data_IF_145027882699
#
_entry.id   IF_145027882699
#
_cell.length_a   1.000
_cell.length_b   1.000
_cell.length_c   1.000
_cell.angle_alpha   90.00
_cell.angle_beta   90.00
_cell.angle_gamma   90.00
#
_symmetry.space_group_name_H-M   'P 1'
#
loop_
_entity.id
_entity.type
_entity.pdbx_description
1 polymer ?
#
# COMPACT_ATOMS: atom_id res chain seq x y z
N UNK A 1 -2.44 -10.76 21.76
CA UNK A 1 -1.85 -9.89 21.53
C UNK A 1 -1.47 -8.79 20.54
N UNK A 2 -2.08 -7.48 20.52
CA UNK A 2 -1.83 -6.34 19.15
C UNK A 2 -0.25 -6.10 19.09
N UNK A 3 -0.24 -6.56 17.96
CA UNK A 3 1.53 -6.27 17.76
C UNK A 3 1.44 -4.61 17.88
N UNK A 4 2.84 -4.86 18.82
CA UNK A 4 2.81 -2.72 19.03
C UNK A 4 3.99 -2.52 17.72
N UNK A 5 3.62 -1.37 17.43
CA UNK A 5 3.85 -0.68 15.83
C UNK A 5 4.62 0.29 16.22
N UNK A 6 5.17 0.59 17.57
CA UNK A 6 5.72 1.88 18.07
C UNK A 6 7.18 1.68 17.38
N UNK A 7 7.91 0.75 17.34
CA UNK A 7 9.25 0.48 16.88
C UNK A 7 9.60 0.61 15.76
N UNK A 8 8.51 -0.07 15.05
CA UNK A 8 8.22 0.09 13.43
C UNK A 8 8.67 1.86 12.83
N UNK A 9 7.52 2.43 13.92
CA UNK A 9 6.88 4.20 13.31
C UNK A 9 8.14 4.73 13.77
N UNK A 10 8.60 4.52 14.95
CA UNK A 10 9.98 5.40 15.17
C UNK A 10 11.32 5.27 14.18
N UNK A 11 11.62 3.80 13.35
CA UNK A 11 12.82 3.81 12.58
C UNK A 11 12.03 3.88 11.27
N UNK A 12 10.85 4.33 11.00
CA UNK A 12 10.53 4.59 9.80
C UNK A 12 10.18 6.47 9.15
N UNK A 13 10.00 6.95 10.52
CA UNK A 13 9.55 8.40 10.50
C UNK A 13 10.75 9.21 9.99
N UNK A 14 11.95 9.10 10.06
CA UNK A 14 13.16 9.65 9.43
C UNK A 14 13.17 8.82 8.08
N UNK A 15 12.66 8.25 7.53
CA UNK A 15 13.10 7.45 6.34
C UNK A 15 12.36 8.28 5.10
N UNK A 16 13.31 8.25 3.64
CA UNK A 16 12.12 8.70 2.53
C UNK A 16 11.28 8.29 2.17
N UNK A 17 10.19 8.78 0.88
CA UNK A 17 9.88 8.06 0.89
C UNK A 17 9.84 6.81 -0.24
N UNK A 18 9.06 5.57 -0.30
CA UNK A 18 9.65 4.63 -1.32
C UNK A 18 10.03 4.70 -2.75
N UNK A 19 11.27 4.37 -2.93
CA UNK A 19 11.53 4.28 -4.52
C UNK A 19 10.43 3.68 -5.15
N UNK A 20 9.85 2.89 -5.21
CA UNK A 20 9.08 2.20 -5.96
C UNK A 20 8.06 2.95 -6.11
N UNK A 21 7.06 3.92 -5.05
CA UNK A 21 6.08 5.27 -5.25
C UNK A 21 6.81 5.74 -6.42
N UNK A 22 8.09 6.86 -6.07
CA UNK A 22 8.53 7.90 -6.89
C UNK A 22 9.10 7.24 -8.55
N UNK A 23 8.87 5.62 -8.69
CA UNK A 23 8.93 5.15 -10.26
C UNK A 23 7.64 4.91 -10.50
N UNK A 24 6.61 4.93 -9.76
CA UNK A 24 4.85 4.98 -10.49
C UNK A 24 5.06 6.11 -10.68
N UNK A 25 5.37 7.55 -10.18
CA UNK A 25 5.05 8.49 -10.75
C UNK A 25 5.07 8.66 -12.41
N UNK A 26 6.47 8.09 -12.97
CA UNK A 26 7.03 8.31 -13.91
C UNK A 26 5.80 7.11 -15.26
N UNK A 27 4.87 6.93 -15.12
CA UNK A 27 4.03 6.32 -15.44
C UNK A 27 2.56 6.74 -15.30
N UNK A 28 2.31 8.13 -14.25
CA UNK A 28 0.86 8.53 -13.89
C UNK A 28 0.96 9.80 -15.12
N UNK A 29 0.27 9.42 -15.81
CA UNK A 29 0.10 10.78 -17.32
C UNK A 29 -1.12 11.81 -16.96
N UNK A 30 -2.02 10.73 -15.88
CA UNK A 30 -3.39 11.46 -15.92
C UNK A 30 -3.18 13.09 -15.51
N UNK A 31 -4.13 14.36 -16.20
CA UNK A 31 -4.06 15.43 -15.39
C UNK A 31 -4.20 15.84 -13.90
N UNK A 32 -5.36 14.75 -13.72
CA UNK A 32 -6.16 14.72 -12.53
C UNK A 32 -4.85 14.00 -11.37
N UNK A 33 -4.48 14.80 -10.50
CA UNK A 33 -3.55 14.21 -9.34
C UNK A 33 -3.92 14.11 -8.07
N UNK A 34 -4.81 12.66 -7.85
CA UNK A 34 -5.67 12.20 -6.79
C UNK A 34 -5.16 11.37 -6.92
N UNK A 35 -4.42 10.16 -5.23
CA UNK A 35 -3.90 9.52 -4.81
C UNK A 35 -4.64 8.86 -3.38
N UNK A 36 -4.92 7.83 -3.38
CA UNK A 36 -5.01 7.05 -2.38
C UNK A 36 -3.46 6.35 -1.23
N UNK A 37 -3.43 6.00 -0.68
CA UNK A 37 -2.46 5.64 0.30
C UNK A 37 -2.72 4.97 1.41
N UNK A 38 -3.03 3.90 0.64
CA UNK A 38 -3.49 2.53 1.80
C UNK A 38 -2.21 1.58 2.85
N UNK A 39 -2.95 2.25 3.91
CA UNK A 39 -2.18 1.65 5.12
C UNK A 39 -0.85 2.42 5.52
N UNK A 40 -1.23 3.94 5.35
CA UNK A 40 -0.26 4.75 4.68
C UNK A 40 1.33 5.00 6.12
N UNK A 41 0.52 4.13 7.09
CA UNK A 41 1.64 4.55 8.47
C UNK A 41 1.78 5.99 9.10
N UNK A 42 3.08 6.23 9.42
CA UNK A 42 3.24 7.87 9.28
C UNK A 42 3.21 8.85 8.48
N UNK A 43 2.56 8.34 7.11
CA UNK A 43 2.42 9.17 5.99
C UNK A 43 3.63 9.61 5.13
N UNK A 44 5.04 8.93 5.12
CA UNK A 44 5.83 8.72 4.44
C UNK A 44 5.61 9.17 2.84
N UNK A 45 5.13 8.19 2.46
CA UNK A 45 4.60 8.31 0.93
C UNK A 45 3.51 9.49 0.51
N UNK A 46 3.08 9.56 1.38
CA UNK A 46 1.96 11.10 1.54
C UNK A 46 2.66 12.02 1.51
N UNK A 47 3.58 12.20 2.26
CA UNK A 47 4.36 13.47 2.04
C UNK A 47 4.84 13.89 0.83
N UNK A 48 5.38 12.97 0.32
CA UNK A 48 6.09 13.04 -0.88
C UNK A 48 4.99 12.78 -1.87
N UNK A 49 4.00 12.46 -2.12
CA UNK A 49 2.75 12.31 -2.99
C UNK A 49 2.09 14.34 -3.01
N UNK A 50 1.72 15.19 -1.67
CA UNK A 50 1.57 15.86 -1.16
C UNK A 50 2.50 17.23 -1.81
N UNK A 51 4.13 16.68 -2.03
CA UNK A 51 4.49 17.37 -2.68
C UNK A 51 5.13 17.50 -4.22
N UNK A 52 4.35 16.29 -4.30
CA UNK A 52 4.18 16.46 -6.39
C UNK A 52 3.20 17.00 -6.46
N UNK A 53 2.12 17.57 -5.85
CA UNK A 53 0.90 18.41 -5.99
C UNK A 53 -0.08 17.58 -6.00
N UNK A 54 -0.27 16.58 -5.70
CA UNK A 54 -1.12 15.34 -5.33
C UNK A 54 -2.44 15.86 -4.10
N UNK A 55 -3.57 15.39 -4.41
CA UNK A 55 -4.41 15.62 -2.84
C UNK A 55 -4.33 14.13 -3.25
N UNK A 56 -4.25 14.17 -1.76
CA UNK A 56 -4.14 12.62 -0.60
C UNK A 56 -5.14 11.73 -0.06
N UNK A 57 -5.53 11.33 -0.33
CA UNK A 57 -6.73 10.46 0.80
C UNK A 57 -6.30 9.05 1.23
N UNK A 58 -5.84 9.57 2.49
CA UNK A 58 -4.72 7.97 3.15
C UNK A 58 -5.66 7.48 4.22
N UNK A 59 -5.03 6.57 4.44
CA UNK A 59 -6.27 5.80 5.65
C UNK A 59 -5.01 4.58 5.97
N UNK A 60 -5.21 4.61 7.81
CA UNK A 60 -4.55 3.50 8.58
C UNK A 60 -5.69 2.71 9.63
N UNK A 61 -5.48 1.78 10.03
CA UNK A 61 -6.04 1.13 11.64
C UNK A 61 -5.69 1.24 12.32
N UNK A 62 -4.46 1.92 12.47
CA UNK A 62 -3.68 2.03 14.09
C UNK A 62 -3.16 4.17 14.45
N UNK A 63 -4.57 3.92 15.35
CA UNK A 63 -4.63 5.36 15.93
C UNK A 63 -3.88 6.54 16.34
N UNK A 64 -2.48 5.50 16.53
CA UNK A 64 -1.04 6.51 16.91
C UNK A 64 -0.57 7.01 15.30
N UNK A 65 -0.40 6.41 13.96
CA UNK A 65 -0.57 6.62 12.82
C UNK A 65 -1.48 7.63 12.24
N UNK A 66 -2.50 7.42 12.51
CA UNK A 66 -3.49 8.56 12.87
C UNK A 66 -3.35 10.05 13.03
N UNK A 67 -2.72 9.82 14.32
CA UNK A 67 -2.37 10.96 15.18
C UNK A 67 -1.46 11.65 14.75
N UNK A 68 -0.48 10.95 14.17
CA UNK A 68 0.93 11.44 13.64
C UNK A 68 0.61 12.04 12.52
N UNK A 69 -0.05 11.52 11.30
CA UNK A 69 -0.25 11.97 10.20
C UNK A 69 -1.58 13.83 10.11
N UNK A 70 -2.50 13.87 11.26
CA UNK A 70 -3.07 14.80 11.72
C UNK A 70 -2.34 16.08 12.13
N UNK A 71 -1.37 15.40 12.81
CA UNK A 71 -0.37 16.31 12.98
C UNK A 71 0.37 17.05 12.35
N UNK A 72 0.77 15.70 11.75
CA UNK A 72 2.10 16.17 10.06
C UNK A 72 1.48 16.84 9.22
N UNK A 73 0.60 16.70 8.71
CA UNK A 73 -0.09 17.08 7.47
C UNK A 73 -1.43 18.67 8.05
N UNK A 74 -1.69 19.06 9.49
CA UNK A 74 -2.90 20.08 9.35
C UNK A 74 -2.72 21.00 8.91
N UNK A 75 -1.80 21.47 7.99
CA UNK A 75 -1.81 22.62 7.04
C UNK A 75 -2.17 22.24 5.59
N UNK A 76 -2.37 21.17 5.55
CA UNK A 76 -2.68 20.42 4.15
C UNK A 76 -3.83 20.36 3.68
N UNK A 77 -4.31 21.14 2.61
CA UNK A 77 -5.78 21.09 2.47
C UNK A 77 -6.08 20.39 1.81
N UNK A 78 -5.08 19.52 0.96
CA UNK A 78 -5.12 18.89 -0.06
C UNK A 78 -4.76 17.21 0.30
N UNK A 79 -4.59 17.20 1.88
CA UNK A 79 -5.11 15.72 2.92
C UNK A 79 -6.32 15.45 3.86
N UNK A 80 -6.07 14.08 3.52
CA UNK A 80 -7.37 13.54 4.37
C UNK A 80 -6.83 12.09 4.60
N UNK A 81 -7.15 11.84 6.35
CA UNK A 81 -6.49 10.69 7.16
C UNK A 81 -8.26 10.03 7.35
N UNK A 82 -8.25 8.87 7.29
CA UNK A 82 -9.16 8.11 7.90
C UNK A 82 -8.60 7.02 9.14
N UNK A 83 -9.23 6.74 9.98
CA UNK A 83 -9.06 5.14 10.97
C UNK A 83 -9.77 4.63 10.53
N UNK A 84 -9.11 3.53 9.25
CA UNK A 84 -10.02 2.55 8.46
C UNK A 84 -9.16 1.11 8.34
N UNK A 85 -9.63 0.14 8.38
CA UNK A 85 -9.16 -0.85 7.70
C UNK A 85 -9.50 -0.76 6.34
N UNK A 86 -8.51 -2.52 5.30
CA UNK A 86 -8.98 -2.47 4.55
C UNK A 86 -10.52 -2.81 3.61
N UNK A 87 -11.15 -3.22 4.40
CA UNK A 87 -13.25 -4.04 4.46
C UNK A 87 -13.70 -2.42 4.25
N UNK A 88 -13.46 -1.67 5.65
CA UNK A 88 -14.26 -0.22 6.27
C UNK A 88 -14.08 1.23 5.11
N UNK A 89 -12.96 1.17 4.42
CA UNK A 89 -12.18 2.11 3.99
C UNK A 89 -13.36 2.93 2.52
N UNK A 90 -14.01 3.85 2.78
CA UNK A 90 -14.68 4.20 1.38
C UNK A 90 -13.43 4.78 0.14
N UNK A 91 -13.39 4.19 -0.97
CA UNK A 91 -12.30 3.87 -1.95
C UNK A 91 -13.05 5.48 -2.94
N UNK A 92 -12.07 6.62 -2.47
CA UNK A 92 -12.65 7.52 -3.76
C UNK A 92 -11.64 7.42 -4.99
N UNK A 93 -12.66 7.60 -6.18
CA UNK A 93 -11.95 7.50 -7.42
C UNK A 93 -10.59 8.53 -7.18
N UNK A 94 -9.43 7.68 -7.51
CA UNK A 94 -7.98 8.22 -7.98
C UNK A 94 -7.30 8.16 -8.91
N UNK A 95 -6.64 8.58 -9.77
CA UNK A 95 -5.54 8.64 -10.19
C UNK A 95 -4.34 7.57 -10.40
N UNK A 96 -3.80 7.58 -8.82
CA UNK A 96 -2.70 6.61 -8.17
C UNK A 96 -3.17 6.34 -7.20
N UNK A 97 -3.04 4.64 -6.79
CA UNK A 97 -3.46 4.11 -5.71
C UNK A 97 -2.55 3.50 -5.16
N UNK A 98 -1.65 3.75 -3.65
CA UNK A 98 -0.20 3.33 -3.33
C UNK A 98 -1.13 2.24 -2.34
N UNK A 99 -0.30 0.56 -2.08
CA UNK A 99 -0.71 0.02 -1.18
C UNK A 99 0.70 -0.53 -0.87
N UNK A 100 1.73 0.03 -0.09
CA UNK A 100 3.03 0.06 -0.09
C UNK A 100 3.12 -1.31 1.38
N UNK A 101 3.80 -2.29 1.47
CA UNK A 101 3.70 -2.92 2.38
C UNK A 101 2.51 -3.39 3.52
N UNK A 102 1.63 -3.09 2.78
CA UNK A 102 0.13 -2.73 3.66
C UNK A 102 -0.74 -3.70 3.40
N UNK A 103 -1.45 -4.25 1.44
CA UNK A 103 -2.53 -4.55 1.31
C UNK A 103 -2.63 -5.95 1.79
N UNK A 104 -1.57 -6.84 1.69
CA UNK A 104 -1.17 -7.85 3.07
C UNK A 104 -2.07 -7.95 4.10
N UNK A 105 -2.17 -7.11 4.80
CA UNK A 105 -2.98 -6.73 6.20
C UNK A 105 -4.41 -6.89 5.73
N UNK A 106 -4.96 -7.21 4.66
CA UNK A 106 -6.55 -7.48 4.79
C UNK A 106 -6.61 -8.85 4.70
N UNK A 107 -7.65 -9.02 5.78
CA UNK A 107 -7.80 -10.45 5.57
C UNK A 107 -8.35 -11.48 4.15
N UNK A 108 -7.90 -12.35 4.08
CA UNK A 108 -7.88 -13.06 3.20
C UNK A 108 -9.56 -13.64 2.61
N UNK A 109 -10.71 -13.78 3.54
CA UNK A 109 -12.08 -13.15 3.52
C UNK A 109 -12.76 -12.28 2.60
N UNK A 110 -11.84 -11.21 2.91
CA UNK A 110 -12.24 -9.61 2.25
C UNK A 110 -11.31 -9.46 0.98
N UNK A 111 -10.28 -9.85 0.57
CA UNK A 111 -8.95 -9.48 -0.22
C UNK A 111 -9.87 -9.48 -1.67
N UNK A 112 -11.07 -10.13 -2.33
CA UNK A 112 -11.66 -10.06 -3.37
C UNK A 112 -12.35 -9.27 -3.56
N UNK A 113 -12.95 -8.48 -2.91
CA UNK A 113 -14.04 -7.51 -2.37
C UNK A 113 -13.28 -6.46 -2.26
N UNK A 114 -12.20 -6.12 -1.26
CA UNK A 114 -11.23 -4.67 -1.51
C UNK A 114 -10.80 -4.64 -2.78
N UNK A 115 -10.29 -5.43 -3.47
CA UNK A 115 -9.28 -5.80 -4.50
C UNK A 115 -10.39 -5.33 -6.07
N UNK A 116 -11.71 -5.53 -5.83
CA UNK A 116 -12.83 -5.18 -6.71
C UNK A 116 -12.91 -3.66 -6.43
N UNK A 117 -12.74 -3.27 -5.13
CA UNK A 117 -12.75 -1.84 -5.07
C UNK A 117 -12.08 -0.51 -5.24
N UNK A 118 -10.22 -1.40 -5.02
CA UNK A 118 -9.46 -0.48 -5.53
C UNK A 118 -9.26 -0.52 -6.82
N UNK A 119 -9.68 -1.83 -7.71
CA UNK A 119 -9.55 -1.77 -9.44
C UNK A 119 -10.90 -0.74 -9.50
N UNK A 120 -11.63 -0.61 -9.55
CA UNK A 120 -13.10 0.18 -9.30
C UNK A 120 -12.44 1.74 -9.37
N UNK A 121 -11.72 1.64 -8.18
CA UNK A 121 -11.13 3.27 -7.82
C UNK A 121 -10.47 4.07 -8.95
N UNK A 122 -9.53 3.24 -10.11
CA UNK A 122 -8.83 4.13 -10.59
C UNK A 122 -9.59 3.21 -11.98
N UNK A 123 -9.21 4.87 -12.57
CA UNK A 123 -9.86 4.81 -14.31
C UNK A 123 -9.18 3.99 -15.33
N UNK A 124 -9.16 4.10 -16.35
CA UNK A 124 -8.16 3.73 -17.48
C UNK A 124 -6.95 5.06 -17.59
N UNK A 125 -5.94 4.48 -17.73
CA UNK A 125 -4.57 4.88 -17.19
C UNK A 125 -4.29 5.24 -15.92
N UNK A 126 -5.38 5.06 -14.89
CA UNK A 126 -4.71 5.17 -13.85
C UNK A 126 -3.66 4.26 -13.00
N UNK A 127 -2.64 4.47 -12.15
CA UNK A 127 -1.53 3.85 -11.72
C UNK A 127 -1.81 3.44 -10.63
N UNK A 128 -1.10 1.85 -10.13
CA UNK A 128 -1.58 1.14 -8.92
C UNK A 128 0.35 0.75 -8.60
N UNK A 129 0.57 0.82 -7.42
CA UNK A 129 1.89 0.44 -6.53
C UNK A 129 2.05 0.13 -5.63
N UNK A 130 2.18 -1.34 -5.45
CA UNK A 130 1.51 -1.83 -3.93
C UNK A 130 2.60 -3.46 -4.10
N UNK A 131 2.94 -3.91 -2.90
CA UNK A 131 3.30 -4.82 -2.61
C UNK A 131 2.72 -5.92 -1.80
N UNK A 132 2.59 -7.46 -2.66
CA UNK A 132 1.57 -9.05 -2.07
C UNK A 132 2.55 -9.42 -1.36
N UNK A 133 2.32 -9.84 -0.37
CA UNK A 133 2.65 -10.89 0.32
C UNK A 133 2.64 -12.29 -0.23
N UNK A 134 3.97 -12.84 -0.54
CA UNK A 134 4.04 -14.54 -0.94
C UNK A 134 3.82 -15.92 -0.35
N UNK A 135 3.37 -16.70 -0.68
CA UNK A 135 2.96 -18.20 -0.16
C UNK A 135 4.24 -18.59 0.55
N UNK A 136 5.77 -18.08 0.63
CA UNK A 136 6.76 -18.72 1.27
C UNK A 136 7.36 -17.63 2.13
N UNK A 137 6.47 -16.81 2.65
CA UNK A 137 6.58 -15.49 3.40
C UNK A 137 6.49 -16.32 4.89
N UNK A 138 7.41 -16.23 5.91
CA UNK A 138 7.40 -16.88 7.18
C UNK A 138 6.10 -16.27 7.74
N UNK A 139 5.78 -15.09 7.41
CA UNK A 139 4.23 -15.10 8.63
C UNK A 139 2.87 -15.39 8.46
N UNK A 140 3.31 -16.20 6.77
CA UNK A 140 2.23 -16.74 6.67
C UNK A 140 1.71 -17.86 7.32
N UNK A 141 2.94 -18.69 7.85
CA UNK A 141 2.90 -19.65 8.84
C UNK A 141 2.58 -19.72 9.98
N UNK A 142 2.55 -18.24 10.55
CA UNK A 142 3.05 -17.85 11.98
C UNK A 142 1.06 -17.72 12.63
N UNK A 143 1.02 -18.34 13.85
CA UNK A 143 -0.01 -18.21 14.07
C UNK A 143 -0.61 -16.40 14.86
N UNK A 144 0.73 -16.03 14.78
CA UNK A 144 0.55 -14.24 15.02
C UNK A 144 -0.13 -13.51 13.95
N UNK A 145 0.00 -14.06 12.47
CA UNK A 145 -0.09 -13.44 11.33
C UNK A 145 -1.41 -14.20 10.64
N UNK A 146 -1.96 -15.05 11.33
CA UNK A 146 -3.09 -15.94 10.52
C UNK A 146 -3.96 -15.69 9.48
N UNK A 147 -3.82 -14.24 9.48
CA UNK A 147 -5.25 -13.47 9.19
C UNK A 147 -4.67 -12.44 7.80
N UNK A 148 -2.99 -12.80 7.63
CA UNK A 148 -2.68 -11.91 5.97
C UNK A 148 -3.11 -12.51 5.21
N UNK A 149 -3.20 -12.01 3.86
CA UNK A 149 -3.17 -12.65 2.91
C UNK A 149 -1.88 -12.91 2.21
N UNK A 150 -2.05 -14.08 1.47
CA UNK A 150 -0.48 -14.25 0.52
C UNK A 150 -1.30 -14.96 -0.46
N UNK A 151 -0.88 -14.94 -1.65
CA UNK A 151 -0.97 -14.76 -2.73
C UNK A 151 0.04 -15.77 -3.65
N UNK A 152 0.29 -16.79 -4.38
CA UNK A 152 0.63 -17.34 -5.58
C UNK A 152 1.19 -16.10 -6.32
N UNK A 153 2.28 -16.00 -7.66
CA UNK A 153 2.44 -15.28 -8.30
C UNK A 153 1.50 -15.55 -9.24
N UNK A 154 0.87 -16.18 -10.00
CA UNK A 154 -0.37 -16.56 -10.87
C UNK A 154 -1.68 -15.72 -9.99
N UNK A 155 -2.02 -15.90 -8.82
CA UNK A 155 -2.95 -15.10 -8.32
C UNK A 155 -2.66 -13.34 -8.29
N UNK A 156 -0.97 -12.92 -7.71
CA UNK A 156 -1.08 -12.05 -8.18
C UNK A 156 -0.75 -11.22 -9.82
N UNK A 157 -0.91 -11.89 -10.71
CA UNK A 157 -0.70 -11.61 -12.27
C UNK A 157 -2.51 -11.62 -12.41
N UNK A 158 -3.39 -12.42 -12.04
CA UNK A 158 -4.56 -12.35 -11.90
C UNK A 158 -5.24 -10.75 -11.91
N UNK A 159 -5.16 -10.67 -10.33
CA UNK A 159 -5.13 -9.06 -9.77
C UNK A 159 -5.37 -8.18 -11.07
N UNK A 160 -4.31 -7.96 -12.31
CA UNK A 160 -3.62 -7.56 -12.93
C UNK A 160 -4.52 -7.47 -14.84
N UNK A 161 -5.29 -8.40 -14.59
CA UNK A 161 -5.80 -8.92 -15.91
C UNK A 161 -6.16 -7.91 -17.35
N UNK A 162 -6.62 -6.64 -16.43
CA UNK A 162 -6.88 -5.18 -16.68
C UNK A 162 -6.08 -4.21 -17.22
N UNK A 163 -4.49 -4.65 -16.63
CA UNK A 163 -3.64 -3.75 -16.70
C UNK A 163 -2.18 -4.30 -17.55
N UNK A 164 -1.53 -3.06 -17.77
CA UNK A 164 -0.22 -3.00 -18.00
C UNK A 164 0.64 -3.22 -16.83
N UNK A 165 1.21 -4.20 -16.65
CA UNK A 165 2.18 -4.37 -15.72
C UNK A 165 3.54 -3.90 -16.21
N UNK A 166 3.73 -2.87 -15.88
CA UNK A 166 5.13 -2.09 -16.30
C UNK A 166 6.37 -2.46 -15.58
N UNK A 167 6.18 -3.02 -14.24
CA UNK A 167 7.25 -3.66 -13.32
C UNK A 167 6.57 -4.51 -12.44
N UNK A 168 7.13 -5.49 -12.07
CA UNK A 168 7.24 -6.71 -11.40
C UNK A 168 8.31 -7.06 -10.54
N UNK A 169 8.18 -6.81 -8.98
CA UNK A 169 9.88 -7.64 -8.63
C UNK A 169 9.37 -8.48 -7.70
N UNK A 170 9.99 -9.50 -7.94
CA UNK A 170 9.20 -10.77 -6.50
C UNK A 170 11.06 -11.20 -5.50
N UNK A 171 10.42 -10.65 -4.90
CA UNK A 171 11.34 -11.14 -3.13
C UNK A 171 11.11 -12.48 -2.26
N UNK A 172 11.90 -13.69 -2.57
CA UNK A 172 11.83 -14.48 -2.14
C UNK A 172 13.41 -14.94 -1.32
N UNK A 173 13.81 -14.08 0.09
CA UNK A 173 15.34 -14.66 0.31
C UNK A 173 15.00 -13.84 1.75
N UNK A 174 16.15 -14.97 2.48
CA UNK A 174 16.28 -14.60 3.88
C UNK A 174 16.90 -13.24 4.10
N UNK A 175 16.04 -12.44 5.19
CA UNK A 175 16.35 -11.25 5.72
C UNK A 175 15.75 -11.14 7.35
N UNK A 176 16.19 -9.63 7.49
CA UNK A 176 15.60 -9.16 9.10
C UNK A 176 14.56 -8.20 8.43
N UNK A 177 13.39 -7.73 9.53
CA UNK A 177 12.95 -6.64 9.45
C UNK A 177 13.42 -5.66 9.52
N UNK A 178 12.64 -4.51 9.82
CA UNK A 178 13.52 -3.20 9.88
C UNK A 178 13.48 -3.32 11.47
N UNK A 179 13.07 -3.96 12.43
CA UNK A 179 13.23 -3.99 13.86
C UNK A 179 14.36 -5.16 13.99
N UNK A 180 14.82 -5.64 13.62
CA UNK A 180 16.10 -6.59 13.04
C UNK A 180 15.93 -7.79 13.31
N UNK A 181 14.39 -8.36 13.34
CA UNK A 181 13.99 -9.82 13.67
C UNK A 181 14.44 -10.71 12.47
N UNK A 182 14.69 -11.57 12.65
CA UNK A 182 14.86 -12.93 11.42
C UNK A 182 13.45 -13.28 10.87
N UNK A 183 13.66 -12.95 9.39
CA UNK A 183 12.55 -12.92 8.23
C UNK A 183 12.52 -13.80 7.04
N UNK A 184 11.68 -14.84 6.79
CA UNK A 184 12.19 -14.68 5.30
C UNK A 184 10.93 -14.12 4.37
N UNK A 185 11.32 -13.51 3.67
CA UNK A 185 10.82 -12.35 2.78
C UNK A 185 10.20 -13.56 1.52
N UNK A 186 8.67 -13.34 1.12
CA UNK A 186 8.02 -13.41 0.09
C UNK A 186 7.70 -12.37 -0.33
N UNK A 187 7.67 -11.57 -1.06
CA UNK A 187 6.60 -10.47 -1.61
C UNK A 187 6.92 -9.87 -3.28
N UNK A 188 5.80 -10.05 -3.90
CA UNK A 188 5.82 -9.30 -5.08
C UNK A 188 5.38 -7.88 -4.80
N UNK A 189 6.40 -6.79 -5.16
CA UNK A 189 6.12 -5.34 -5.52
C UNK A 189 5.95 -4.73 -6.76
N UNK A 190 4.82 -4.25 -7.25
CA UNK A 190 3.93 -4.30 -8.53
C UNK A 190 3.71 -2.98 -8.53
N UNK A 191 3.97 -2.56 -9.93
CA UNK A 191 3.61 -1.34 -10.51
C UNK A 191 2.52 -1.51 -11.73
N UNK A 192 1.55 -0.76 -12.05
CA UNK A 192 0.44 -1.48 -13.14
C UNK A 192 -0.01 -0.24 -13.54
N UNK A 193 -0.13 -0.30 -14.75
CA UNK A 193 -1.36 0.77 -15.18
C UNK A 193 -2.47 0.29 -16.04
N UNK A 194 -3.61 1.05 -16.03
CA UNK A 194 -4.91 0.08 -16.33
C UNK A 194 -5.17 0.75 -17.59
N UNK A 195 -5.62 -0.09 -18.07
CA UNK A 195 -5.62 -0.32 -19.35
C UNK A 195 -6.94 0.11 -20.20
N UNK A 196 -6.90 0.97 -21.28
CA UNK A 196 -7.83 1.65 -21.94
C UNK A 196 -8.61 0.30 -22.42
N UNK A 197 -9.68 0.07 -21.61
CA UNK A 197 -11.25 -0.59 -22.07
C UNK A 197 -12.04 0.16 -22.93
#
# INVERSE_FOLDING_TARGET
>A
MSVSWDPYYQKVAQQPHRVNVEKALQFHTLAKKIAVDAGCGTGRDSNFLLAQGFRVHAFDNNSDAIKTCETRFSEQSNFSISQACFSDFDYPKCTLFIASASLFFCPKAHFENVWNQIDSSLPSGGVFCGDFLGVNDSWVNSNSHAHLTSLTRQQVEQCFESYDIVSMHERDEDGTTIVGTPKHWHVFSVTAVKLLI
#
